data_IF_310128746324
#
_entry.id   IF_310128746324
#
_cell.length_a   1.000
_cell.length_b   1.000
_cell.length_c   1.000
_cell.angle_alpha   90.00
_cell.angle_beta   90.00
_cell.angle_gamma   90.00
#
_symmetry.space_group_name_H-M   'P 1'
#
loop_
_entity.id
_entity.type
_entity.pdbx_description
1 polymer ?
#
# COMPACT_ATOMS: atom_id res chain seq x y z
N UNK A 1 13.15 -2.75 5.34
CA UNK A 1 12.53 -3.36 3.87
C UNK A 1 11.48 -3.42 3.88
N UNK A 2 10.56 -3.12 3.36
CA UNK A 2 8.98 -3.35 2.97
C UNK A 2 9.03 -5.14 2.57
N UNK A 3 7.32 -5.13 2.80
CA UNK A 3 7.27 -6.74 1.97
C UNK A 3 7.24 -6.18 0.45
N UNK A 4 7.10 -7.72 -0.11
CA UNK A 4 7.58 -7.80 -1.40
C UNK A 4 5.79 -7.37 -1.85
N UNK A 5 6.14 -6.71 -3.17
CA UNK A 5 4.84 -6.22 -3.45
C UNK A 5 4.37 -7.32 -5.05
N UNK A 6 3.28 -7.77 -4.55
CA UNK A 6 3.02 -9.29 -5.48
C UNK A 6 2.09 -8.46 -7.29
N UNK A 7 2.39 -7.19 -7.07
CA UNK A 7 1.55 -6.46 -8.57
C UNK A 7 0.96 -4.96 -8.08
N UNK A 8 0.83 -4.62 -9.07
CA UNK A 8 0.03 -3.38 -8.77
C UNK A 8 -1.65 -4.22 -9.48
N UNK A 9 -2.61 -3.59 -8.76
CA UNK A 9 -3.81 -3.62 -8.04
C UNK A 9 -4.51 -2.50 -9.46
N UNK A 10 -4.58 -1.67 -9.10
CA UNK A 10 -5.26 0.16 -9.56
C UNK A 10 -4.32 0.82 -9.62
N UNK A 11 -4.55 2.28 -10.24
CA UNK A 11 -3.74 3.39 -9.75
C UNK A 11 -5.25 3.92 -9.79
N UNK A 12 -5.04 5.29 -8.55
CA UNK A 12 -5.88 6.39 -8.02
C UNK A 12 -4.83 7.95 -8.54
N UNK A 13 -5.94 8.73 -8.73
CA UNK A 13 -5.49 10.43 -8.58
C UNK A 13 -5.91 10.92 -6.98
N UNK A 14 -4.04 11.24 -6.47
CA UNK A 14 -4.89 11.93 -5.32
C UNK A 14 -5.17 13.04 -5.31
N UNK A 15 -5.49 13.58 -3.76
CA UNK A 15 -5.99 14.84 -3.72
C UNK A 15 -5.30 16.57 -4.88
N UNK A 16 -4.15 15.98 -4.71
CA UNK A 16 -3.29 17.03 -5.68
C UNK A 16 -3.02 16.60 -7.20
N UNK A 17 -3.64 15.35 -7.71
CA UNK A 17 -3.83 15.01 -8.41
C UNK A 17 -2.68 14.69 -9.16
N UNK A 18 -2.08 13.78 -8.22
CA UNK A 18 -0.84 13.00 -8.56
C UNK A 18 -1.19 11.45 -8.86
N UNK A 19 -0.85 10.48 -9.60
CA UNK A 19 -1.01 9.11 -9.63
C UNK A 19 -0.76 8.48 -8.65
N UNK A 20 -1.04 7.77 -7.99
CA UNK A 20 -0.89 6.87 -6.90
C UNK A 20 -0.97 5.20 -6.88
N UNK A 21 -0.45 4.49 -6.99
CA UNK A 21 -0.84 3.15 -7.34
C UNK A 21 -0.98 2.26 -6.22
N UNK A 22 -2.12 1.37 -6.27
CA UNK A 22 -2.04 0.43 -5.00
C UNK A 22 -1.29 -0.62 -5.68
N UNK A 23 -1.22 -1.32 -4.23
CA UNK A 23 -0.11 -3.10 -4.89
C UNK A 23 -0.95 -3.89 -3.65
N UNK A 24 -0.86 -4.99 -4.13
CA UNK A 24 -0.27 -6.28 -3.32
C UNK A 24 0.36 -6.44 -2.59
N UNK A 25 0.23 -6.42 -1.23
CA UNK A 25 1.84 -6.87 -0.59
C UNK A 25 1.67 -8.51 -0.08
N UNK A 26 2.74 -9.23 0.47
CA UNK A 26 2.86 -10.11 0.99
C UNK A 26 3.79 -9.97 2.48
N UNK A 27 2.48 -10.46 3.68
CA UNK A 27 3.65 -10.26 4.71
C UNK A 27 3.97 -11.77 5.45
N UNK A 28 5.26 -12.24 5.18
CA UNK A 28 5.56 -13.39 6.18
C UNK A 28 5.14 -12.98 7.73
N UNK A 29 3.87 -14.12 8.36
CA UNK A 29 4.06 -13.89 9.79
C UNK A 29 4.53 -14.85 10.06
N UNK A 30 5.39 -14.96 11.24
CA UNK A 30 5.72 -16.06 12.34
C UNK A 30 4.74 -16.19 13.44
N UNK A 31 4.48 -17.26 13.33
CA UNK A 31 4.00 -17.64 14.95
C UNK A 31 4.70 -18.69 15.53
N UNK A 32 4.35 -18.67 17.18
CA UNK A 32 4.94 -20.28 17.73
C UNK A 32 4.50 -21.72 16.95
N UNK A 33 3.22 -21.49 16.40
CA UNK A 33 2.39 -23.01 15.36
C UNK A 33 2.68 -23.26 14.43
N UNK A 34 3.64 -21.91 13.83
CA UNK A 34 4.43 -21.70 12.19
C UNK A 34 4.37 -20.64 11.28
N UNK A 35 4.76 -20.96 10.58
CA UNK A 35 4.63 -19.68 9.52
C UNK A 35 3.73 -19.21 8.59
N UNK A 36 3.25 -18.48 8.37
CA UNK A 36 2.19 -18.36 7.05
C UNK A 36 2.41 -16.83 6.66
N UNK A 37 1.86 -16.78 5.35
CA UNK A 37 1.97 -15.45 4.47
C UNK A 37 0.32 -15.11 4.40
N UNK A 38 0.23 -13.68 4.63
CA UNK A 38 -0.72 -12.85 4.88
C UNK A 38 -1.36 -12.08 3.53
N UNK A 39 -1.96 -11.73 3.14
CA UNK A 39 -1.91 -10.62 2.31
C UNK A 39 -2.55 -9.67 2.62
N UNK A 40 -1.93 -8.33 2.84
CA UNK A 40 -2.45 -6.94 2.26
C UNK A 40 -2.21 -6.04 0.96
N UNK A 41 -2.15 -4.77 1.69
CA UNK A 41 -1.88 -3.57 0.37
C UNK A 41 -1.18 -2.68 1.05
N UNK A 42 -0.65 -1.75 -0.15
CA UNK A 42 0.26 -1.01 0.34
C UNK A 42 -0.33 0.22 -1.03
N UNK A 43 0.40 1.28 -1.16
CA UNK A 43 0.16 1.90 -2.06
C UNK A 43 1.70 2.99 -2.48
N UNK A 44 1.78 3.84 -3.44
CA UNK A 44 2.83 4.25 -4.00
C UNK A 44 3.32 5.61 -4.72
N UNK A 45 3.32 6.85 -4.23
CA UNK A 45 3.25 7.91 -5.08
C UNK A 45 5.01 7.82 -5.78
N UNK A 46 4.80 9.08 -6.77
CA UNK A 46 6.30 9.58 -6.97
C UNK A 46 7.20 9.97 -6.46
N UNK A 47 6.15 11.00 -5.44
CA UNK A 47 6.56 11.91 -4.48
C UNK A 47 6.81 10.80 -3.13
N UNK A 48 6.13 9.95 -2.80
CA UNK A 48 6.41 8.69 -1.91
C UNK A 48 6.42 7.51 -1.64
N UNK A 49 7.51 6.93 -1.19
CA UNK A 49 8.31 5.95 -1.59
C UNK A 49 7.62 4.53 -1.43
N UNK A 50 6.59 4.53 -0.13
CA UNK A 50 5.71 3.52 0.28
C UNK A 50 5.04 3.44 1.23
N UNK A 51 3.66 3.22 1.27
CA UNK A 51 2.82 3.75 2.32
C UNK A 51 2.17 1.85 2.64
N UNK A 52 2.80 1.56 4.13
CA UNK A 52 2.29 0.03 4.05
C UNK A 52 1.84 -0.17 5.45
N UNK A 53 1.47 -1.31 5.13
CA UNK A 53 0.73 -2.12 7.10
C UNK A 53 -0.59 -2.30 6.92
N UNK A 54 -1.48 -1.83 5.45
CA UNK A 54 -3.28 -2.47 5.34
C UNK A 54 -3.08 -4.06 5.31
N UNK A 55 -3.96 -4.23 6.19
CA UNK A 55 -3.80 -5.60 6.80
C UNK A 55 -4.94 -6.23 5.45
N UNK A 56 -4.94 -7.65 5.61
CA UNK A 56 -6.28 -8.29 4.70
C UNK A 56 -7.73 -7.87 4.45
N UNK A 57 -8.17 -7.68 5.95
CA UNK A 57 -9.40 -7.00 6.25
C UNK A 57 -9.87 -5.55 6.47
N UNK A 58 -10.66 -5.30 5.28
CA UNK A 58 -10.78 -3.80 4.73
C UNK A 58 -9.32 -3.09 4.47
N UNK A 59 -8.07 -3.66 3.99
CA UNK A 59 -6.91 -2.98 4.17
C UNK A 59 -7.22 -2.21 2.54
N UNK A 60 -7.87 -2.92 2.22
CA UNK A 60 -8.32 -2.62 0.42
C UNK A 60 -8.67 -1.00 0.06
N UNK A 61 -9.78 -1.17 1.12
CA UNK A 61 -10.94 -0.16 1.05
C UNK A 61 -9.67 1.24 1.45
N UNK A 62 -9.00 1.07 2.79
CA UNK A 62 -8.22 1.81 3.48
C UNK A 62 -7.43 2.27 3.11
N UNK A 63 -6.18 1.21 2.20
CA UNK A 63 -5.23 2.14 1.24
C UNK A 63 -5.61 2.43 0.05
N UNK A 64 -7.07 2.24 -0.43
CA UNK A 64 -7.81 3.84 -1.42
C UNK A 64 -7.86 4.30 -1.07
N UNK A 65 -8.33 4.36 0.37
CA UNK A 65 -9.00 5.61 1.05
C UNK A 65 -7.75 6.67 0.80
N UNK A 66 -6.61 6.38 1.67
CA UNK A 66 -5.43 6.79 2.19
C UNK A 66 -4.76 7.80 0.70
N UNK A 67 -4.51 7.15 -0.28
CA UNK A 67 -4.38 7.12 -1.67
C UNK A 67 -4.92 8.72 -2.19
N UNK A 68 -6.11 8.27 -2.05
CA UNK A 68 -6.92 9.34 -2.41
C UNK A 68 -7.02 10.70 -2.04
N UNK A 69 -6.64 10.50 -0.24
CA UNK A 69 -6.56 11.74 0.62
C UNK A 69 -5.27 12.17 0.63
N UNK A 70 -4.14 11.58 0.21
CA UNK A 70 -2.89 11.94 -0.17
C UNK A 70 -2.57 13.41 -0.60
N UNK A 71 -1.57 14.14 0.02
CA UNK A 71 -1.27 15.01 -0.55
C UNK A 71 0.06 15.58 -0.59
N UNK A 72 0.70 15.19 -1.84
CA UNK A 72 2.16 15.58 -2.52
C UNK A 72 2.22 16.66 -2.26
N UNK A 73 3.26 16.49 -1.02
CA UNK A 73 4.10 18.18 -0.98
C UNK A 73 4.95 18.31 -2.10
N UNK A 74 4.75 19.51 -2.84
CA UNK A 74 5.80 19.63 -4.41
C UNK A 74 7.41 19.42 -3.95
N UNK A 75 8.14 18.19 -4.90
CA UNK A 75 9.58 18.39 -4.46
C UNK A 75 9.84 19.58 -4.65
N UNK A 76 10.51 20.24 -3.55
CA UNK A 76 11.01 21.63 -2.89
C UNK A 76 12.50 21.23 -4.62
#
# INVERSE_FOLDING_TARGET
PGPPLSGAITTVTSRTGTPVTIHRCDYDMRSPRGGWTVHGYAWRCPCHRLGCGYGPEAGFAQALADARDHTCETPS
#
